data_IF_053993890150
#
_entry.id   IF_053993890150
#
_cell.length_a   1.000
_cell.length_b   1.000
_cell.length_c   1.000
_cell.angle_alpha   90.00
_cell.angle_beta   90.00
_cell.angle_gamma   90.00
#
_symmetry.space_group_name_H-M   'P 1'
#
loop_
_entity.id
_entity.type
_entity.pdbx_description
1 polymer ?
#
# COMPACT_ATOMS: atom_id res chain seq x y z
N UNK A 1 12.27 -15.17 -10.88
CA UNK A 1 12.40 -13.85 -11.01
C UNK A 1 12.31 -13.71 -9.46
N UNK A 2 13.21 -12.93 -8.56
CA UNK A 2 13.43 -12.82 -7.64
C UNK A 2 11.58 -12.61 -6.75
N UNK A 3 11.60 -12.80 -5.23
CA UNK A 3 10.41 -12.41 -5.06
C UNK A 3 10.25 -11.41 -4.36
N UNK A 4 9.86 -10.20 -4.84
CA UNK A 4 9.93 -8.75 -4.52
C UNK A 4 8.47 -8.77 -3.58
N UNK A 5 7.62 -9.48 -2.91
CA UNK A 5 6.14 -9.66 -2.09
C UNK A 5 6.63 -9.68 -0.64
N UNK A 6 5.75 -9.74 0.23
CA UNK A 6 6.06 -9.42 1.76
C UNK A 6 7.01 -10.79 2.19
N UNK A 7 7.96 -10.52 3.32
CA UNK A 7 8.84 -12.06 3.80
C UNK A 7 7.50 -12.97 4.02
N UNK A 8 8.00 -13.99 3.57
CA UNK A 8 6.98 -15.71 3.60
C UNK A 8 6.68 -15.75 5.35
N UNK A 9 7.66 -15.04 6.13
CA UNK A 9 7.33 -15.43 7.60
C UNK A 9 5.83 -14.60 8.12
N UNK A 10 5.95 -13.90 7.30
CA UNK A 10 4.39 -13.27 7.80
C UNK A 10 3.26 -13.97 7.63
N UNK A 11 3.54 -14.74 6.35
CA UNK A 11 2.33 -16.05 5.87
C UNK A 11 1.20 -15.17 5.46
N UNK A 12 1.59 -14.15 4.35
CA UNK A 12 0.53 -13.23 3.75
C UNK A 12 -0.74 -14.45 2.92
N UNK A 13 -1.87 -14.15 3.19
CA UNK A 13 -2.65 -15.33 2.38
C UNK A 13 -2.28 -15.49 1.20
N UNK A 14 -2.24 -14.45 0.10
CA UNK A 14 -1.87 -13.81 -1.29
C UNK A 14 -0.21 -13.87 -2.13
N UNK A 15 0.28 -14.55 -0.97
CA UNK A 15 1.51 -15.32 -1.02
C UNK A 15 1.99 -15.75 -2.74
N UNK A 16 1.30 -16.92 -2.80
CA UNK A 16 1.23 -17.15 -4.03
C UNK A 16 0.24 -16.76 -5.63
N UNK A 17 -0.17 -15.99 -5.07
CA UNK A 17 -0.92 -15.09 -6.21
C UNK A 17 -0.20 -14.95 -7.08
N UNK A 18 -0.29 -14.82 -8.45
CA UNK A 18 0.01 -14.66 -9.63
C UNK A 18 -0.43 -13.20 -10.65
N UNK A 19 -1.75 -12.39 -10.09
CA UNK A 19 -2.05 -11.70 -10.50
C UNK A 19 -3.03 -11.03 -9.46
N UNK A 20 -2.86 -9.31 -9.51
CA UNK A 20 -3.99 -8.62 -8.87
C UNK A 20 -5.06 -8.62 -9.64
N UNK A 21 -6.00 -8.75 -9.10
CA UNK A 21 -7.72 -8.51 -9.16
C UNK A 21 -8.49 -6.81 -8.69
N UNK A 22 -9.41 -6.72 -9.87
CA UNK A 22 -9.93 -5.31 -9.10
C UNK A 22 -11.64 -5.97 -9.28
N UNK A 23 -11.98 -5.32 -8.27
CA UNK A 23 -13.75 -5.43 -8.29
C UNK A 23 -14.13 -4.07 -7.99
N UNK A 24 -15.96 -3.78 -8.10
CA UNK A 24 -16.42 -3.04 -7.03
C UNK A 24 -16.95 -3.41 -5.77
N UNK A 25 -16.78 -2.69 -4.62
CA UNK A 25 -17.08 -3.14 -3.59
C UNK A 25 -18.18 -1.95 -2.99
N UNK A 26 -19.52 -2.00 -2.49
CA UNK A 26 -20.44 -1.07 -2.06
C UNK A 26 -20.38 -1.70 0.13
N UNK A 27 -20.75 -0.09 0.36
CA UNK A 27 -21.30 -0.38 1.85
C UNK A 27 -21.82 0.81 2.00
N UNK A 28 -22.79 0.84 3.23
CA UNK A 28 -23.68 2.32 3.80
C UNK A 28 -22.19 3.33 3.51
N UNK A 29 -20.98 3.27 3.46
CA UNK A 29 -20.44 4.64 3.06
C UNK A 29 -20.50 4.77 1.11
N UNK A 30 -20.88 3.81 0.60
CA UNK A 30 -20.76 3.99 -1.04
C UNK A 30 -20.43 2.98 -1.56
N UNK A 31 -20.12 3.50 -3.16
CA UNK A 31 -18.89 2.69 -3.85
C UNK A 31 -17.89 2.71 -3.56
N UNK A 32 -16.83 1.33 -3.43
CA UNK A 32 -15.36 1.70 -3.58
C UNK A 32 -14.96 0.62 -3.94
N UNK A 33 -13.64 1.25 -4.99
CA UNK A 33 -12.72 0.28 -6.02
C UNK A 33 -11.95 -1.24 -4.81
N UNK A 34 -11.77 -2.27 -4.79
CA UNK A 34 -11.12 -3.05 -4.16
C UNK A 34 -10.36 -3.84 -5.19
N UNK A 35 -8.92 -4.08 -4.63
CA UNK A 35 -8.31 -4.64 -5.35
C UNK A 35 -7.78 -5.84 -4.07
N UNK A 36 -7.26 -7.19 -4.53
CA UNK A 36 -6.66 -8.17 -4.20
C UNK A 36 -5.37 -9.09 -5.32
N UNK A 37 -4.10 -9.17 -4.42
CA UNK A 37 -3.18 -9.84 -5.12
C UNK A 37 -2.09 -8.83 -5.29
N UNK A 38 -0.84 -9.35 -5.77
CA UNK A 38 0.81 -8.50 -5.72
C UNK A 38 0.73 -7.70 -6.90
N UNK A 39 1.74 -6.38 -6.30
CA UNK A 39 1.64 -5.34 -6.94
C UNK A 39 2.50 -5.24 -8.17
N UNK A 40 2.42 -6.27 -9.37
CA UNK A 40 2.96 -6.25 -10.44
C UNK A 40 2.86 -6.11 -11.66
N UNK A 41 3.75 -5.74 -13.04
CA UNK A 41 3.99 -4.85 -13.88
C UNK A 41 2.88 -4.31 -14.39
N UNK A 42 2.30 -3.30 -14.93
CA UNK A 42 0.77 -3.09 -15.28
C UNK A 42 -0.34 -3.11 -14.10
N UNK A 43 0.03 -3.40 -12.96
CA UNK A 43 -1.20 -3.16 -11.97
C UNK A 43 -1.87 -1.87 -12.16
N UNK A 44 -0.92 -0.47 -11.53
CA UNK A 44 -1.87 0.64 -11.94
C UNK A 44 -2.48 0.82 -13.34
N UNK A 45 -2.02 0.46 -14.57
CA UNK A 45 -2.89 0.46 -15.67
C UNK A 45 -4.29 -0.41 -15.85
N UNK A 46 -3.98 -1.46 -15.25
CA UNK A 46 -5.26 -2.28 -14.70
C UNK A 46 -6.28 -1.69 -14.16
N UNK A 47 -5.66 -1.15 -12.58
CA UNK A 47 -6.50 -0.28 -11.92
C UNK A 47 -6.99 0.88 -12.43
N UNK A 48 -6.46 1.39 -13.58
CA UNK A 48 -7.34 2.44 -14.28
C UNK A 48 -8.39 2.17 -15.18
N UNK A 49 -7.89 0.93 -16.00
CA UNK A 49 -8.89 0.55 -16.61
C UNK A 49 -10.44 -0.22 -15.76
N UNK A 50 -10.10 -0.24 -14.65
CA UNK A 50 -11.66 -0.44 -14.11
C UNK A 50 -11.83 0.56 -13.25
N UNK A 51 -11.32 1.60 -12.87
CA UNK A 51 -11.87 2.63 -12.74
C UNK A 51 -12.48 3.84 -13.73
N UNK A 52 -11.90 3.82 -14.64
CA UNK A 52 -12.50 4.38 -15.83
C UNK A 52 -13.82 3.37 -16.59
N UNK A 53 -14.13 2.28 -16.62
CA UNK A 53 -15.11 1.26 -16.61
C UNK A 53 -16.36 1.74 -15.78
N UNK A 54 -16.30 1.86 -14.51
CA UNK A 54 -16.84 2.24 -13.14
C UNK A 54 -17.79 3.41 -13.91
N UNK A 55 -16.49 4.12 -14.01
CA UNK A 55 -16.95 5.84 -14.22
C UNK A 55 -18.32 6.11 -14.86
N UNK A 56 -17.72 5.01 -16.13
CA UNK A 56 -18.75 5.24 -17.75
C UNK A 56 -19.79 4.64 -17.33
N UNK A 57 -19.98 3.72 -16.61
CA UNK A 57 -21.19 2.93 -16.01
C UNK A 57 -21.81 3.95 -14.98
N UNK A 58 -21.67 4.78 -15.18
CA UNK A 58 -21.74 5.47 -14.01
C UNK A 58 -21.95 5.73 -12.57
N UNK A 59 -20.77 5.05 -11.91
CA UNK A 59 -20.35 4.57 -10.51
C UNK A 59 -19.08 5.34 -9.74
N UNK A 60 -19.85 6.42 -9.17
CA UNK A 60 -18.63 7.22 -8.98
C UNK A 60 -17.51 6.21 -7.71
N UNK A 61 -15.98 6.51 -7.78
CA UNK A 61 -15.39 5.63 -7.20
C UNK A 61 -14.32 6.98 -6.33
N UNK A 62 -14.61 7.23 -4.52
CA UNK A 62 -13.83 8.02 -4.25
C UNK A 62 -13.12 7.03 -2.95
N UNK A 63 -12.82 6.15 -3.09
CA UNK A 63 -12.54 4.94 -1.93
C UNK A 63 -11.55 3.68 -2.91
N UNK A 64 -10.40 3.45 -2.18
CA UNK A 64 -9.87 2.52 -2.66
C UNK A 64 -9.18 1.38 -1.34
N UNK A 65 -9.81 0.09 -1.25
CA UNK A 65 -9.22 -1.18 -0.55
C UNK A 65 -8.39 -1.85 -1.36
N UNK A 66 -7.06 -2.29 -0.61
CA UNK A 66 -6.21 -3.42 -1.11
C UNK A 66 -5.65 -4.42 -0.03
N UNK A 67 -6.38 -5.59 -0.46
CA UNK A 67 -5.44 -6.68 0.20
C UNK A 67 -3.85 -7.23 -0.80
N UNK A 68 -3.17 -7.09 -0.15
CA UNK A 68 -1.96 -7.48 -1.51
C UNK A 68 -0.22 -7.00 -0.03
N UNK A 69 -0.06 -8.73 -0.90
CA UNK A 69 1.56 -9.09 -0.19
C UNK A 69 2.71 -7.55 -0.54
N UNK A 70 1.94 -6.70 -1.50
CA UNK A 70 3.36 -5.79 -1.88
C UNK A 70 3.41 -6.38 -3.59
N UNK A 71 5.30 -5.85 -4.02
CA UNK A 71 5.19 -6.31 -4.95
C UNK A 71 6.32 -4.89 -5.61
N UNK A 72 6.09 -4.52 -7.07
CA UNK A 72 6.89 -3.40 -7.40
C UNK A 72 6.85 -2.31 -6.54
N UNK A 73 7.48 -1.41 -5.94
CA UNK A 73 6.83 -0.19 -5.35
C UNK A 73 6.71 0.83 -6.46
N UNK A 74 7.63 1.04 -7.72
CA UNK A 74 6.68 2.02 -8.79
C UNK A 74 5.36 2.00 -9.10
N UNK A 75 5.08 0.85 -9.15
CA UNK A 75 3.53 0.68 -9.57
C UNK A 75 2.56 1.15 -7.86
N UNK A 76 3.09 0.83 -6.98
CA UNK A 76 2.29 0.95 -5.81
C UNK A 76 2.57 2.87 -5.85
N UNK A 77 3.60 3.40 -6.15
CA UNK A 77 3.61 4.87 -5.90
C UNK A 77 2.91 5.57 -7.00
N UNK A 78 2.55 4.97 -8.06
CA UNK A 78 1.61 5.19 -9.44
C UNK A 78 0.21 4.84 -9.03
N UNK A 79 -0.30 4.40 -8.02
CA UNK A 79 -1.76 4.07 -7.73
C UNK A 79 -1.98 4.77 -6.58
N UNK A 80 -0.78 4.67 -5.26
CA UNK A 80 -1.03 6.13 -4.96
C UNK A 80 -0.66 7.64 -4.72
N UNK A 81 -0.11 7.76 -6.08
CA UNK A 81 -0.24 9.18 -6.17
C UNK A 81 -1.49 9.68 -6.92
N UNK A 82 -2.37 8.36 -7.88
CA UNK A 82 -3.48 8.83 -8.45
C UNK A 82 -4.64 8.80 -7.23
N UNK A 83 -4.61 8.06 -6.15
CA UNK A 83 -5.46 8.44 -4.93
C UNK A 83 -5.58 9.69 -4.54
N UNK A 84 -3.69 9.81 -4.27
CA UNK A 84 -3.39 11.31 -3.24
C UNK A 84 -3.92 12.52 -4.60
N UNK A 85 -4.35 12.56 -5.97
CA UNK A 85 -4.49 13.77 -6.49
C UNK A 85 -5.94 13.65 -6.93
N UNK A 86 -6.73 12.91 -6.53
CA UNK A 86 -7.77 12.39 -6.85
C UNK A 86 -8.54 12.42 -5.48
N UNK A 87 -7.98 12.77 -4.44
CA UNK A 87 -8.56 12.83 -2.93
C UNK A 87 -9.21 11.67 -2.59
N UNK A 88 -8.57 10.34 -2.80
CA UNK A 88 -9.20 9.20 -2.40
C UNK A 88 -9.15 8.99 -0.59
N UNK A 89 -10.11 7.97 0.11
CA UNK A 89 -9.95 7.57 0.62
C UNK A 89 -9.59 6.47 0.64
N UNK A 90 -8.18 6.02 1.11
CA UNK A 90 -7.62 4.28 1.74
C UNK A 90 -8.46 3.60 3.05
N UNK A 91 -9.09 2.33 2.59
CA UNK A 91 -9.53 1.52 3.62
C UNK A 91 -8.76 0.43 3.96
N UNK A 92 -8.83 -0.50 4.94
CA UNK A 92 -8.51 -1.78 5.06
C UNK A 92 -9.74 -2.27 6.27
N UNK A 93 -10.14 -3.43 5.85
CA UNK A 93 -11.16 -4.26 6.34
C UNK A 93 -10.39 -5.28 7.48
N UNK A 94 -10.87 -5.74 8.52
CA UNK A 94 -10.32 -6.95 9.41
C UNK A 94 -9.94 -7.79 9.21
N UNK A 95 -9.71 -8.54 7.83
CA UNK A 95 -9.04 -9.53 7.05
C UNK A 95 -8.20 -9.22 6.46
N UNK A 96 -7.86 -8.04 5.73
CA UNK A 96 -6.71 -6.94 4.75
C UNK A 96 -5.40 -7.13 5.66
N UNK A 97 -4.50 -7.33 4.68
CA UNK A 97 -3.11 -6.88 4.80
C UNK A 97 -2.76 -6.67 3.70
N UNK A 98 -2.15 -5.15 3.81
CA UNK A 98 -1.47 -4.72 2.84
C UNK A 98 -0.30 -3.90 2.94
N UNK A 99 1.08 -5.43 2.67
CA UNK A 99 2.28 -4.96 3.04
C UNK A 99 3.42 -4.78 2.19
N UNK A 100 4.06 -4.00 2.37
CA UNK A 100 5.32 -3.49 1.45
C UNK A 100 4.44 -2.34 0.31
N UNK A 101 4.70 -2.18 -0.49
CA UNK A 101 4.26 -1.42 -1.66
C UNK A 101 2.63 -0.97 -1.41
N UNK A 102 1.93 -2.05 -0.80
CA UNK A 102 0.63 -1.62 -0.15
C UNK A 102 0.27 -0.85 0.56
N UNK A 103 1.75 -0.03 1.54
CA UNK A 103 1.63 0.28 2.51
C UNK A 103 1.81 1.73 2.47
N UNK A 104 2.31 2.44 1.13
CA UNK A 104 2.36 3.62 0.51
C UNK A 104 1.31 3.80 0.16
N UNK A 105 0.95 2.74 -1.07
CA UNK A 105 -0.91 3.02 -1.16
C UNK A 105 -1.86 3.65 -0.31
N UNK A 106 -2.26 2.54 0.91
CA UNK A 106 -2.64 3.23 1.95
C UNK A 106 -2.47 4.40 2.79
N UNK A 107 -0.78 4.92 3.21
CA UNK A 107 -0.46 6.13 3.44
C UNK A 107 -0.90 7.18 2.74
N UNK A 108 -1.22 7.29 1.20
CA UNK A 108 -1.76 8.32 0.02
C UNK A 108 -2.80 8.65 -0.16
N UNK A 109 -3.88 7.60 1.05
CA UNK A 109 -5.26 8.80 1.42
C UNK A 109 -5.28 9.72 1.68
N UNK A 110 -6.53 10.44 1.24
CA UNK A 110 -5.99 11.88 2.05
C UNK A 110 -7.09 11.85 3.61
N UNK A 111 -7.89 11.00 3.23
CA UNK A 111 -8.73 10.05 4.47
C UNK A 111 -7.95 8.82 4.64
N UNK A 112 -8.35 7.89 5.78
CA UNK A 112 -7.64 6.21 6.51
C UNK A 112 -8.48 6.25 6.90
N UNK A 113 -8.93 4.57 7.10
CA UNK A 113 -9.95 4.06 7.36
C UNK A 113 -9.42 2.74 7.78
N UNK A 114 -9.93 1.88 9.27
CA UNK A 114 -8.93 0.85 9.17
C UNK A 114 -10.15 -0.04 10.37
N UNK A 115 -10.32 -1.34 9.98
CA UNK A 115 -11.19 -2.16 11.34
C UNK A 115 -10.35 -2.96 12.00
N UNK A 116 -10.84 -3.31 13.03
CA UNK A 116 -9.86 -3.92 14.00
C UNK A 116 -9.90 -5.73 13.50
N UNK A 117 -8.69 -6.04 13.15
CA UNK A 117 -7.92 -7.13 12.66
C UNK A 117 -7.09 -6.74 11.10
N UNK A 118 -7.45 -5.33 10.84
CA UNK A 118 -6.59 -5.25 9.61
C UNK A 118 -4.75 -4.75 10.05
N UNK A 119 -4.50 -5.30 9.18
CA UNK A 119 -2.75 -5.17 9.19
C UNK A 119 -2.17 -4.07 8.00
N UNK A 120 -1.37 -2.82 8.26
CA UNK A 120 -0.43 -2.49 7.10
C UNK A 120 0.69 -2.10 7.98
N UNK A 121 1.83 -2.96 6.84
CA UNK A 121 3.27 -3.38 6.86
C UNK A 121 4.00 -2.39 5.99
N UNK A 122 5.08 -1.62 6.47
CA UNK A 122 5.95 -1.09 5.80
C UNK A 122 7.63 -1.89 6.18
N UNK A 123 7.87 -1.81 5.19
CA UNK A 123 9.80 -1.92 5.20
C UNK A 123 10.07 -1.12 4.01
N UNK A 124 11.62 -0.87 4.11
CA UNK A 124 12.81 -0.68 3.07
C UNK A 124 12.38 -1.13 2.02
N UNK A 125 12.37 0.20 0.45
CA UNK A 125 12.49 -0.76 -0.60
C UNK A 125 13.62 -1.23 -0.89
N UNK A 126 13.53 -2.25 -1.60
CA UNK A 126 15.21 -3.10 -1.99
C UNK A 126 15.51 -3.73 -3.57
N UNK A 127 16.16 -3.79 -3.69
CA UNK A 127 16.75 -4.48 -4.90
C UNK A 127 17.44 -5.74 -4.89
N UNK A 128 16.34 -6.95 -5.26
CA UNK A 128 16.59 -8.17 -5.01
C UNK A 128 17.81 -8.53 -4.68
N UNK A 129 18.45 -8.89 -6.36
CA UNK A 129 19.62 -8.85 -6.93
C UNK A 129 20.91 -7.92 -6.02
N UNK A 130 20.62 -7.16 -5.31
CA UNK A 130 21.57 -5.63 -4.81
C UNK A 130 22.02 -5.96 -3.63
N UNK A 131 22.92 -6.19 -2.47
CA UNK A 131 22.78 -6.19 -0.73
C UNK A 131 22.38 -4.40 -0.18
N UNK A 132 21.61 -4.40 1.09
CA UNK A 132 21.87 -3.57 1.99
C UNK A 132 23.03 -2.90 2.33
N UNK A 133 24.00 -2.45 1.58
CA UNK A 133 24.71 -1.29 1.77
C UNK A 133 24.68 -0.12 2.36
N UNK A 134 25.20 0.88 3.65
CA UNK A 134 25.28 1.62 4.13
C UNK A 134 24.29 2.51 2.95
N UNK A 135 25.63 2.79 1.74
CA UNK A 135 24.94 3.82 1.03
C UNK A 135 24.32 3.74 0.46
N UNK A 136 23.60 2.34 -0.14
CA UNK A 136 22.35 1.60 -0.88
C UNK A 136 21.23 2.17 -0.09
N UNK A 137 21.26 2.09 1.55
CA UNK A 137 20.08 2.39 2.37
C UNK A 137 20.31 4.01 2.40
N UNK A 138 20.70 4.46 2.35
CA UNK A 138 21.25 5.89 2.17
C UNK A 138 20.36 6.39 0.71
N UNK A 139 20.98 5.97 0.00
CA UNK A 139 20.40 5.95 -1.22
C UNK A 139 18.81 5.78 -1.47
N UNK A 140 18.42 5.20 -1.62
CA UNK A 140 17.10 4.63 -0.94
C UNK A 140 16.08 5.50 0.00
N UNK A 141 16.65 6.22 1.03
CA UNK A 141 16.15 6.49 1.98
C UNK A 141 15.95 7.79 1.25
N UNK A 142 16.78 8.49 0.53
CA UNK A 142 16.79 9.81 -0.32
C UNK A 142 15.88 9.68 -1.36
N UNK A 143 15.93 8.73 -2.37
CA UNK A 143 14.89 8.71 -3.13
C UNK A 143 13.60 8.48 -3.24
N UNK A 144 13.28 7.79 -2.08
CA UNK A 144 11.41 7.80 -1.44
C UNK A 144 11.15 9.03 -0.84
N UNK A 145 12.21 9.88 -0.29
CA UNK A 145 11.75 10.66 0.53
C UNK A 145 10.42 11.90 0.16
N UNK A 146 11.28 12.31 -0.57
CA UNK A 146 10.00 13.23 -1.40
C UNK A 146 8.90 12.63 -1.76
N UNK A 147 8.32 11.41 -2.17
CA UNK A 147 7.06 11.24 -2.67
C UNK A 147 6.44 10.76 -1.05
N UNK A 148 7.45 10.34 0.13
CA UNK A 148 6.62 10.01 1.63
C UNK A 148 6.35 11.68 1.91
N UNK A 149 6.86 12.90 1.62
CA UNK A 149 6.91 13.77 1.82
C UNK A 149 5.39 14.71 1.33
N UNK A 150 5.14 14.37 -0.54
CA UNK A 150 4.29 14.46 -0.53
C UNK A 150 2.78 14.26 -0.29
N UNK A 151 2.78 13.14 0.27
CA UNK A 151 1.68 12.60 0.91
C UNK A 151 1.50 12.56 2.50
N UNK A 152 2.10 13.75 2.63
CA UNK A 152 2.08 14.37 4.18
C UNK A 152 2.54 13.48 5.09
N UNK A 153 2.75 11.70 4.78
CA UNK A 153 3.32 10.63 5.73
C UNK A 153 4.59 11.85 6.69
N UNK A 154 4.26 10.35 7.68
CA UNK A 154 4.67 10.76 9.01
C UNK A 154 6.43 10.63 8.79
N UNK A 155 7.12 11.75 9.60
CA UNK A 155 8.50 11.21 9.62
C UNK A 155 9.14 10.48 9.98
N UNK A 156 8.71 10.09 11.52
CA UNK A 156 8.90 8.98 12.34
C UNK A 156 8.72 7.55 12.14
N UNK A 157 7.64 7.46 11.44
CA UNK A 157 7.38 6.09 10.72
C UNK A 157 8.00 6.06 9.39
N UNK A 158 8.72 6.89 8.74
CA UNK A 158 9.55 6.39 7.26
C UNK A 158 10.98 6.62 8.13
N UNK A 159 11.51 7.30 9.06
CA UNK A 159 12.66 7.02 9.66
C UNK A 159 12.64 5.63 10.22
N UNK A 160 11.74 4.69 11.04
CA UNK A 160 11.90 3.79 11.14
C UNK A 160 11.65 2.86 10.83
N UNK A 161 10.64 2.29 9.58
CA UNK A 161 10.78 1.24 8.38
C UNK A 161 12.21 1.68 7.45
N UNK A 162 12.33 2.73 7.08
CA UNK A 162 13.25 2.93 5.96
C UNK A 162 15.05 2.67 6.39
N UNK A 163 14.96 2.68 7.83
CA UNK A 163 16.06 2.62 8.22
C UNK A 163 16.36 0.68 9.07
N UNK A 164 14.95 0.71 10.12
CA UNK A 164 15.43 -0.45 10.98
C UNK A 164 14.72 -1.80 9.95
N UNK A 165 13.98 -1.73 9.08
CA UNK A 165 12.93 -2.88 8.15
C UNK A 165 13.44 -3.20 6.82
N UNK A 166 14.71 -4.22 6.80
CA UNK A 166 15.32 -4.21 5.86
C UNK A 166 14.33 -5.37 4.98
N UNK A 167 14.81 -6.09 4.02
CA UNK A 167 14.20 -6.85 2.94
C UNK A 167 13.57 -8.08 3.78
N UNK A 168 14.10 -8.78 4.67
CA UNK A 168 13.50 -9.68 5.78
C UNK A 168 12.49 -9.29 6.67
N UNK A 169 12.06 -8.06 6.77
CA UNK A 169 11.44 -7.64 7.65
C UNK A 169 10.27 -6.33 7.51
N UNK A 170 9.29 -6.60 8.91
CA UNK A 170 8.24 -5.38 8.41
C UNK A 170 7.94 -4.39 9.54
N UNK A 171 7.41 -3.36 9.73
CA UNK A 171 6.94 -2.69 10.81
C UNK A 171 5.69 -3.04 10.94
N UNK A 172 5.24 -3.60 11.48
CA UNK A 172 3.29 -3.96 11.27
C UNK A 172 2.44 -2.64 11.67
N UNK A 173 1.45 -2.39 11.41
CA UNK A 173 0.93 -1.26 11.88
C UNK A 173 -0.76 -1.82 11.88
N UNK A 174 -1.34 -1.64 13.31
CA UNK A 174 -2.69 -2.37 13.62
C UNK A 174 -3.24 -0.90 13.95
N UNK A 175 -5.03 -1.38 13.96
CA UNK A 175 -5.81 -0.27 14.49
C UNK A 175 -5.58 0.40 16.01
N UNK A 176 -4.77 -0.10 16.63
CA UNK A 176 -4.18 0.42 17.90
C UNK A 176 -2.74 1.26 17.62
N UNK A 177 -2.49 0.72 17.17
CA UNK A 177 -0.92 1.58 17.00
C UNK A 177 -0.62 2.36 15.75
N UNK A 178 -1.34 2.40 15.17
CA UNK A 178 -1.27 3.16 13.63
C UNK A 178 -1.83 4.73 13.98
N UNK A 179 -2.69 4.84 14.89
CA UNK A 179 -2.69 6.74 15.39
C UNK A 179 -1.81 7.37 15.81
N UNK A 180 -0.50 6.56 16.35
CA UNK A 180 0.96 7.32 16.41
C UNK A 180 1.44 8.12 15.33
N UNK A 181 1.00 6.82 14.02
CA UNK A 181 1.58 7.84 12.61
C UNK A 181 0.75 8.56 11.68
N UNK A 182 0.03 8.23 11.64
CA UNK A 182 -1.02 8.95 10.93
C UNK A 182 -2.85 9.40 11.51
N UNK A 183 -3.82 10.10 11.11
CA UNK A 183 -4.38 10.39 11.35
C UNK A 183 -5.80 9.49 11.00
N UNK A 184 -6.42 8.64 11.69
CA UNK A 184 -7.03 7.24 11.34
C UNK A 184 -8.51 7.35 11.55
N UNK A 185 -9.73 6.63 11.28
CA UNK A 185 -11.12 6.32 11.51
C UNK A 185 -11.34 5.19 11.59
N UNK A 186 -11.36 4.62 13.27
CA UNK A 186 -11.09 2.94 13.22
C UNK A 186 -13.36 2.90 13.37
N UNK A 187 -13.54 1.58 11.74
CA UNK A 187 -14.89 1.55 11.84
C UNK A 187 -15.20 0.16 11.97
#
# INVERSE_FOLDING_TARGET
MPDIRAPNKYKHPLQHANKIIFMLGEDDAGHYLYGEGPLLAGAYEKMLRYVKFYQESGIELNRFMLHSPGGLVNEGLLIGNYIRKHNWTTDSDKYMRCYSSCGFIFASGVKKRIQQGAEIGFHRPYLPNKVDTPDFIKQVYTEYQPYWHYIQGNPALYEIFMKQYGREDMYILRADTISQYMQIEVY
#
